data_IF_987814782316
#
_entry.id   IF_987814782316
#
_cell.length_a   1.000
_cell.length_b   1.000
_cell.length_c   1.000
_cell.angle_alpha   90.00
_cell.angle_beta   90.00
_cell.angle_gamma   90.00
#
_symmetry.space_group_name_H-M   'P 1'
#
loop_
_entity.id
_entity.type
_entity.pdbx_description
1 polymer ?
#
# COMPACT_ATOMS: atom_id res chain seq x y z
N UNK A 1 26.18 -8.47 -1.75
CA UNK A 1 27.00 -9.18 -1.84
C UNK A 1 26.34 -10.75 -1.61
N UNK A 2 25.24 -10.75 -1.42
CA UNK A 2 25.03 -12.41 -1.45
C UNK A 2 23.79 -12.20 -2.33
N UNK A 3 23.20 -11.62 -2.81
CA UNK A 3 22.54 -11.13 -4.07
C UNK A 3 22.82 -10.55 -5.44
N UNK A 4 23.94 -10.61 -5.29
CA UNK A 4 24.71 -10.18 -6.37
C UNK A 4 24.12 -8.99 -6.98
N UNK A 5 23.64 -8.04 -6.10
CA UNK A 5 23.27 -6.82 -6.32
C UNK A 5 24.30 -5.74 -7.28
N UNK A 6 24.05 -4.93 -8.18
CA UNK A 6 25.10 -4.37 -8.70
C UNK A 6 25.07 -2.90 -8.45
N UNK A 7 25.75 -2.17 -7.49
CA UNK A 7 25.41 -0.52 -6.99
C UNK A 7 25.14 0.62 -8.29
N UNK A 8 24.03 1.16 -8.36
CA UNK A 8 23.90 2.55 -8.69
C UNK A 8 23.88 3.52 -8.26
N UNK A 9 23.72 4.70 -8.64
CA UNK A 9 23.61 6.27 -8.20
C UNK A 9 22.82 7.17 -8.91
N UNK A 10 21.36 6.67 -8.90
CA UNK A 10 20.77 7.93 -9.64
C UNK A 10 20.50 9.47 -9.26
N UNK A 11 20.54 10.40 -9.66
CA UNK A 11 20.03 11.37 -9.53
C UNK A 11 18.84 11.79 -8.55
N UNK A 12 18.83 12.49 -7.97
CA UNK A 12 17.13 12.61 -6.68
C UNK A 12 16.35 13.38 -7.64
N UNK A 13 16.91 14.70 -8.22
CA UNK A 13 16.27 15.28 -9.11
C UNK A 13 15.89 14.90 -10.25
N UNK A 14 15.15 14.11 -11.04
CA UNK A 14 14.62 13.65 -12.00
C UNK A 14 13.52 14.02 -13.58
N UNK A 15 14.17 13.66 -14.62
CA UNK A 15 13.13 14.50 -15.63
C UNK A 15 11.80 13.99 -15.50
N UNK A 16 10.30 14.89 -15.32
CA UNK A 16 9.11 14.52 -15.31
C UNK A 16 8.72 14.03 -16.51
N UNK A 17 9.38 13.79 -17.51
CA UNK A 17 9.00 12.68 -18.57
C UNK A 17 8.74 11.73 -18.19
N UNK A 18 10.08 10.80 -17.33
CA UNK A 18 9.95 9.32 -17.04
C UNK A 18 8.74 9.15 -15.95
N UNK A 19 8.30 9.93 -15.21
CA UNK A 19 6.86 9.72 -14.81
C UNK A 19 5.61 9.78 -15.71
N UNK A 20 6.35 10.47 -16.38
CA UNK A 20 4.73 10.79 -17.28
C UNK A 20 4.64 9.57 -18.57
N UNK A 21 5.53 9.37 -18.91
CA UNK A 21 5.69 7.98 -19.58
C UNK A 21 5.25 6.61 -19.25
N UNK A 22 5.30 6.29 -17.42
CA UNK A 22 4.94 5.59 -16.28
C UNK A 22 3.07 6.10 -16.29
N UNK A 23 3.00 7.19 -16.77
CA UNK A 23 1.60 7.27 -16.06
C UNK A 23 1.27 8.26 -14.70
N UNK A 24 2.59 7.79 -13.55
CA UNK A 24 2.68 7.95 -12.46
C UNK A 24 2.74 9.64 -12.04
N UNK A 25 2.86 10.13 -13.29
CA UNK A 25 2.72 11.76 -12.68
C UNK A 25 1.47 12.47 -12.71
N UNK A 26 0.71 11.85 -13.10
CA UNK A 26 -0.67 12.16 -13.23
C UNK A 26 -1.15 11.39 -11.56
N UNK A 27 -1.14 10.18 -11.38
CA UNK A 27 -2.04 9.00 -10.52
C UNK A 27 -1.29 9.03 -9.32
N UNK A 28 -0.14 9.47 -8.62
CA UNK A 28 0.41 9.97 -7.90
C UNK A 28 -0.15 10.93 -7.43
N UNK A 29 -0.80 11.38 -6.23
CA UNK A 29 -1.24 12.62 -5.49
C UNK A 29 -0.30 13.62 -5.15
N UNK A 30 -0.21 14.59 -4.30
CA UNK A 30 0.18 15.64 -3.59
C UNK A 30 1.72 14.62 -3.09
N UNK A 31 2.03 13.96 -2.92
CA UNK A 31 3.04 13.60 -1.92
C UNK A 31 4.32 13.27 -3.07
N UNK A 32 4.21 13.33 -4.84
CA UNK A 32 5.43 13.63 -5.41
C UNK A 32 5.90 15.32 -5.63
N UNK A 33 6.79 15.66 -5.24
CA UNK A 33 7.55 16.79 -5.19
C UNK A 33 7.50 16.90 -6.72
N UNK A 34 6.70 17.81 -7.39
CA UNK A 34 6.64 18.26 -8.71
C UNK A 34 7.59 20.09 -8.59
N UNK A 35 8.39 20.07 -9.32
CA UNK A 35 9.16 21.46 -9.89
C UNK A 35 9.48 22.34 -11.54
N UNK A 36 9.69 23.50 -11.75
CA UNK A 36 10.30 23.51 -13.12
C UNK A 36 11.73 24.00 -12.78
N UNK A 37 12.66 23.41 -13.57
CA UNK A 37 13.65 24.13 -13.82
C UNK A 37 14.10 25.58 -14.20
N UNK A 38 14.85 25.80 -14.34
CA UNK A 38 15.23 27.48 -14.99
C UNK A 38 14.98 27.10 -16.62
N UNK A 39 15.02 26.05 -17.58
CA UNK A 39 14.66 26.12 -18.80
C UNK A 39 13.25 25.72 -18.91
N UNK A 40 12.17 25.74 -17.68
CA UNK A 40 10.88 25.24 -17.96
C UNK A 40 10.10 23.93 -18.43
N UNK A 41 11.40 22.85 -18.05
CA UNK A 41 11.07 21.52 -18.19
C UNK A 41 10.85 21.13 -16.78
N UNK A 42 9.70 20.17 -16.36
CA UNK A 42 9.07 19.63 -15.90
C UNK A 42 10.16 18.66 -15.19
N UNK A 43 10.00 18.76 -13.89
CA UNK A 43 11.16 17.77 -12.88
C UNK A 43 10.53 17.16 -11.62
N UNK A 44 10.54 15.96 -11.09
CA UNK A 44 10.26 16.01 -10.03
C UNK A 44 11.27 15.39 -8.68
N UNK A 45 11.40 15.36 -7.44
CA UNK A 45 11.83 15.00 -6.50
C UNK A 45 11.64 13.28 -6.46
N UNK A 46 12.71 12.63 -6.85
CA UNK A 46 12.55 11.19 -6.42
C UNK A 46 11.88 11.04 -5.21
N UNK A 47 10.67 10.14 -5.13
CA UNK A 47 10.03 9.38 -3.80
C UNK A 47 10.14 7.76 -3.97
N UNK A 48 10.86 7.61 -5.44
CA UNK A 48 11.17 6.65 -5.31
C UNK A 48 12.22 6.29 -7.06
N UNK A 49 12.59 5.30 -7.38
CA UNK A 49 13.28 5.47 -8.49
C UNK A 49 13.39 3.94 -10.02
N UNK A 50 12.01 3.52 -9.65
CA UNK A 50 11.96 2.28 -10.49
C UNK A 50 11.44 3.24 -12.02
N UNK A 51 11.06 4.72 -12.49
CA UNK A 51 11.33 5.25 -14.03
C UNK A 51 12.65 5.21 -14.38
N UNK A 52 13.70 5.74 -13.25
CA UNK A 52 15.17 5.68 -13.67
C UNK A 52 15.33 4.01 -13.67
N UNK A 53 15.51 3.32 -13.04
CA UNK A 53 15.83 1.98 -13.28
C UNK A 53 15.50 1.67 -14.75
N UNK A 54 14.46 1.48 -14.98
CA UNK A 54 13.70 0.98 -15.81
C UNK A 54 14.30 2.05 -17.28
N UNK A 55 14.81 3.06 -17.06
CA UNK A 55 15.30 4.07 -18.08
C UNK A 55 16.47 3.04 -18.08
N UNK A 56 17.74 3.01 -17.57
CA UNK A 56 19.10 3.04 -17.41
C UNK A 56 18.94 1.19 -18.09
N UNK A 57 17.96 0.05 -17.61
CA UNK A 57 17.70 -1.02 -17.98
C UNK A 57 17.47 -1.32 -19.76
N UNK A 58 16.84 0.26 -19.90
CA UNK A 58 16.08 0.22 -21.08
C UNK A 58 17.32 0.27 -22.04
N UNK A 59 18.39 1.15 -21.97
CA UNK A 59 19.80 1.54 -22.90
C UNK A 59 20.43 0.26 -22.46
N UNK A 60 21.34 -0.40 -22.03
CA UNK A 60 22.11 -0.79 -21.58
C UNK A 60 21.86 -2.18 -21.54
N UNK A 61 20.31 -3.22 -20.65
CA UNK A 61 20.10 -4.41 -20.85
C UNK A 61 19.72 -4.56 -22.26
N UNK A 62 19.67 -4.57 -23.72
CA UNK A 62 18.77 -5.08 -24.84
C UNK A 62 18.74 -6.05 -25.30
N UNK A 63 19.18 -7.28 -24.17
CA UNK A 63 19.41 -8.79 -24.70
C UNK A 63 19.34 -9.58 -23.34
N UNK A 64 18.19 -10.80 -23.86
CA UNK A 64 17.42 -11.79 -22.82
C UNK A 64 19.20 -11.84 -22.40
N UNK A 65 20.00 -12.46 -22.52
CA UNK A 65 21.24 -12.74 -22.46
C UNK A 65 22.17 -11.85 -21.25
N UNK A 66 21.61 -10.62 -20.72
CA UNK A 66 22.11 -9.81 -19.82
C UNK A 66 21.00 -10.06 -18.49
N UNK A 67 20.27 -10.71 -19.11
CA UNK A 67 19.33 -11.20 -17.34
C UNK A 67 19.77 -12.42 -17.11
N UNK A 68 19.24 -12.79 -15.45
CA UNK A 68 18.47 -12.09 -14.85
C UNK A 68 19.22 -11.44 -14.31
N UNK A 69 19.00 -9.53 -13.51
CA UNK A 69 20.37 -8.92 -12.75
C UNK A 69 19.42 -8.48 -11.69
N UNK A 70 20.22 -7.89 -10.47
CA UNK A 70 19.69 -6.63 -9.79
C UNK A 70 20.66 -5.35 -9.83
N UNK A 71 20.11 -4.31 -9.84
CA UNK A 71 20.48 -2.92 -9.34
C UNK A 71 20.11 -1.91 -8.26
N UNK A 72 21.27 -1.60 -7.14
CA UNK A 72 20.58 -0.92 -5.72
C UNK A 72 21.34 0.33 -5.59
N UNK A 73 20.76 1.08 -4.42
CA UNK A 73 21.35 1.95 -4.45
C UNK A 73 20.80 2.40 -2.97
N UNK A 74 21.65 3.22 -2.03
CA UNK A 74 21.25 3.53 -0.85
C UNK A 74 21.31 5.72 -0.82
N UNK A 75 20.04 6.37 -1.41
CA UNK A 75 19.98 7.31 -1.88
C UNK A 75 18.89 7.78 -1.07
N UNK A 76 19.18 9.14 -1.19
CA UNK A 76 17.76 10.34 -0.64
C UNK A 76 16.21 9.85 -1.23
N UNK A 77 15.38 9.89 -0.83
CA UNK A 77 14.04 10.36 -1.54
C UNK A 77 13.35 11.26 -1.04
N UNK A 78 12.00 12.00 -1.71
CA UNK A 78 11.79 13.08 -1.15
C UNK A 78 10.31 12.31 -1.17
N UNK A 79 9.26 12.76 -0.37
CA UNK A 79 7.80 12.18 -0.10
C UNK A 79 7.36 13.65 0.45
N UNK A 80 5.94 14.12 -0.17
CA UNK A 80 5.44 15.57 0.36
C UNK A 80 4.53 15.30 1.38
N UNK A 81 5.12 14.75 2.57
CA UNK A 81 3.90 13.91 3.68
C UNK A 81 3.45 15.00 4.41
N UNK A 82 2.31 14.88 4.54
CA UNK A 82 1.37 16.20 4.61
C UNK A 82 1.42 16.72 5.83
N UNK A 83 1.76 15.23 6.97
CA UNK A 83 2.19 16.13 8.28
C UNK A 83 3.01 14.87 8.78
N UNK A 84 4.68 15.21 8.44
CA UNK A 84 5.37 14.42 9.25
C UNK A 84 5.13 14.78 11.33
N UNK A 85 5.77 13.55 11.07
CA UNK A 85 5.65 12.91 12.96
C UNK A 85 6.30 12.37 13.24
N UNK A 86 6.72 11.74 14.52
CA UNK A 86 7.28 10.48 15.51
C UNK A 86 8.85 10.87 15.06
N UNK A 87 9.20 12.13 14.83
CA UNK A 87 10.56 12.71 14.71
C UNK A 87 11.17 11.87 13.34
N UNK A 88 12.13 10.77 13.30
CA UNK A 88 12.60 10.65 12.38
C UNK A 88 11.71 9.54 11.42
N UNK A 89 10.56 9.13 12.13
CA UNK A 89 9.76 7.75 11.45
C UNK A 89 9.25 8.42 9.93
N UNK A 90 8.51 9.27 10.53
CA UNK A 90 7.71 9.96 9.16
C UNK A 90 8.00 11.33 8.75
N UNK A 91 8.78 11.44 7.79
CA UNK A 91 9.65 12.52 7.47
C UNK A 91 9.67 12.84 6.03
N UNK A 92 9.62 14.33 5.37
CA UNK A 92 9.39 14.12 3.48
C UNK A 92 10.87 14.14 2.90
N UNK A 93 11.75 13.77 3.77
CA UNK A 93 13.45 13.61 3.01
C UNK A 93 14.03 12.77 4.06
N UNK A 94 14.18 11.47 3.10
CA UNK A 94 15.04 10.52 4.18
C UNK A 94 16.06 9.56 3.20
N UNK A 95 16.68 8.62 3.64
CA UNK A 95 17.32 7.43 3.20
C UNK A 95 16.62 6.25 2.94
N UNK A 96 16.84 5.76 1.55
CA UNK A 96 16.07 4.56 0.84
C UNK A 96 17.15 3.19 0.81
N UNK A 97 16.99 2.34 1.14
CA UNK A 97 18.32 1.02 -0.01
C UNK A 97 16.89 0.31 -0.55
N UNK A 98 17.03 1.33 -2.11
CA UNK A 98 16.27 0.60 -3.18
C UNK A 98 17.16 -0.30 -3.84
N UNK A 99 16.33 -1.37 -3.90
CA UNK A 99 16.45 -2.35 -5.32
C UNK A 99 15.71 -2.67 -6.10
N UNK A 100 16.32 -3.01 -7.38
CA UNK A 100 15.27 -3.33 -8.44
C UNK A 100 15.87 -4.77 -9.30
N UNK A 101 14.90 -5.89 -9.19
CA UNK A 101 15.72 -7.03 -10.08
C UNK A 101 14.39 -6.97 -11.31
N UNK A 102 15.26 -7.46 -12.11
CA UNK A 102 15.00 -8.04 -13.52
C UNK A 102 15.33 -9.39 -14.41
N UNK A 103 14.29 -9.80 -14.33
CA UNK A 103 13.78 -11.25 -14.89
C UNK A 103 13.60 -11.17 -16.08
N UNK A 104 13.71 -12.87 -16.61
CA UNK A 104 13.23 -13.09 -18.10
C UNK A 104 11.50 -14.07 -17.57
N UNK A 105 11.63 -14.32 -16.77
CA UNK A 105 10.51 -15.30 -16.66
C UNK A 105 9.88 -14.94 -15.00
N UNK A 106 8.76 -15.29 -14.99
CA UNK A 106 8.10 -15.25 -13.59
C UNK A 106 8.38 -15.97 -12.70
N UNK A 107 8.72 -17.61 -13.02
CA UNK A 107 9.44 -18.22 -11.43
C UNK A 107 11.19 -17.92 -11.69
N UNK A 108 11.70 -17.56 -12.31
CA UNK A 108 13.21 -16.70 -11.78
C UNK A 108 12.91 -15.25 -10.95
N UNK A 109 11.97 -14.60 -11.02
CA UNK A 109 11.40 -13.71 -10.30
C UNK A 109 10.91 -14.36 -8.88
N UNK A 110 10.20 -14.93 -8.70
CA UNK A 110 9.81 -15.94 -7.78
C UNK A 110 11.17 -16.49 -6.76
N UNK A 111 11.92 -16.97 -7.47
CA UNK A 111 12.78 -17.62 -6.25
C UNK A 111 13.86 -16.79 -5.90
N UNK A 112 14.36 -15.56 -6.93
CA UNK A 112 14.90 -14.43 -6.39
C UNK A 112 14.11 -13.55 -5.71
N UNK A 113 12.77 -13.34 -5.35
CA UNK A 113 12.26 -13.09 -4.43
C UNK A 113 12.27 -13.40 -3.15
N UNK A 114 12.01 -15.06 -2.97
CA UNK A 114 12.63 -15.83 -1.38
C UNK A 114 13.82 -15.48 -1.44
N UNK A 115 15.18 -15.20 -2.08
CA UNK A 115 15.90 -14.79 -1.62
C UNK A 115 16.19 -13.57 -1.10
N UNK A 116 15.45 -12.69 -1.82
CA UNK A 116 15.50 -11.27 -0.80
C UNK A 116 14.74 -11.39 0.54
N UNK A 117 13.51 -12.20 0.08
CA UNK A 117 12.68 -12.77 1.82
C UNK A 117 13.77 -13.28 2.85
N UNK A 118 14.63 -14.03 2.59
CA UNK A 118 15.56 -14.16 3.49
C UNK A 118 16.63 -13.60 3.92
N UNK A 119 17.39 -12.75 2.52
CA UNK A 119 17.81 -11.51 3.03
C UNK A 119 17.79 -10.25 3.98
N UNK A 120 16.08 -9.93 3.98
CA UNK A 120 15.86 -9.50 4.65
C UNK A 120 15.73 -10.05 6.42
N UNK A 121 15.01 -11.13 6.19
CA UNK A 121 15.27 -11.81 7.70
C UNK A 121 16.58 -11.93 8.69
N UNK A 122 18.04 -11.96 7.50
CA UNK A 122 19.41 -11.83 7.95
C UNK A 122 19.43 -10.41 8.40
N UNK A 123 18.90 -9.48 7.62
CA UNK A 123 19.40 -8.59 8.09
C UNK A 123 18.95 -7.54 9.41
N UNK A 124 17.49 -7.79 9.57
CA UNK A 124 16.56 -7.52 10.64
C UNK A 124 17.46 -8.07 11.74
N UNK A 125 17.73 -9.60 11.91
CA UNK A 125 18.22 -10.07 12.95
C UNK A 125 19.52 -9.65 13.50
N UNK A 126 20.54 -9.04 12.11
CA UNK A 126 22.01 -8.07 12.66
C UNK A 126 21.39 -6.91 12.81
N UNK A 127 20.40 -6.46 12.83
CA UNK A 127 20.11 -5.34 13.29
C UNK A 127 19.69 -5.02 14.97
N UNK A 128 19.16 -6.62 15.38
CA UNK A 128 19.13 -6.73 16.82
C UNK A 128 17.52 -6.55 17.19
N UNK A 129 16.91 -6.69 15.73
CA UNK A 129 15.22 -6.84 15.63
C UNK A 129 15.01 -8.13 15.33
N UNK A 130 15.06 -9.45 15.76
CA UNK A 130 14.79 -10.49 15.14
C UNK A 130 13.84 -11.14 14.93
N UNK A 131 12.76 -10.34 16.08
CA UNK A 131 11.20 -10.95 16.02
C UNK A 131 10.29 -10.02 15.26
N UNK A 132 10.44 -10.04 13.81
CA UNK A 132 9.68 -8.86 12.84
C UNK A 132 8.81 -10.19 12.18
N UNK A 133 7.95 -9.95 12.47
CA UNK A 133 6.56 -10.54 11.93
C UNK A 133 6.90 -9.77 10.47
N UNK A 134 6.75 -11.24 9.36
CA UNK A 134 6.49 -10.54 8.19
C UNK A 134 4.65 -10.78 7.85
N UNK A 135 4.67 -9.59 7.01
CA UNK A 135 2.98 -9.74 6.41
C UNK A 135 2.68 -9.99 5.60
N UNK A 136 1.83 -10.32 4.48
CA UNK A 136 1.55 -9.58 3.62
C UNK A 136 0.61 -8.81 3.33
N UNK A 137 0.93 -7.97 2.45
CA UNK A 137 0.53 -6.44 2.66
C UNK A 137 0.12 -6.12 1.06
N UNK A 138 -0.52 -5.02 0.80
CA UNK A 138 -1.64 -4.36 -0.46
C UNK A 138 -0.33 -4.04 -1.48
N UNK A 139 -0.35 -4.29 -2.76
CA UNK A 139 0.68 -3.57 -3.30
C UNK A 139 0.71 -2.01 -4.11
N UNK A 140 -0.45 -1.52 -3.54
CA UNK A 140 -0.86 -0.17 -3.27
C UNK A 140 -0.51 0.27 -5.31
N UNK A 141 -0.19 1.72 -4.96
CA UNK A 141 0.10 1.90 -6.05
C UNK A 141 1.34 1.36 -6.66
N UNK A 142 2.07 0.79 -6.68
CA UNK A 142 3.35 -0.04 -7.36
C UNK A 142 3.14 -0.71 -8.05
N UNK A 143 1.97 -1.50 -7.77
CA UNK A 143 0.88 -2.41 -8.73
C UNK A 143 2.03 -4.06 -8.01
N UNK A 144 1.38 -5.21 -9.20
CA UNK A 144 2.30 -6.10 -8.35
C UNK A 144 1.40 -7.33 -7.34
N UNK A 145 1.54 -8.87 -7.72
CA UNK A 145 0.71 -9.71 -7.41
C UNK A 145 0.98 -10.07 -5.88
N UNK A 146 2.23 -9.91 -5.52
CA UNK A 146 3.12 -10.06 -4.37
C UNK A 146 3.21 -9.30 -3.24
N UNK A 147 2.99 -8.77 -1.81
CA UNK A 147 3.80 -7.48 -1.34
C UNK A 147 4.38 -8.07 0.22
N UNK A 148 4.79 -8.03 0.49
CA UNK A 148 5.46 -8.31 2.79
C UNK A 148 6.13 -7.01 2.60
N UNK A 149 5.51 -6.69 4.33
CA UNK A 149 6.02 -5.99 4.67
C UNK A 149 6.48 -6.72 6.60
N UNK A 150 7.49 -6.09 6.85
CA UNK A 150 8.40 -6.00 7.77
C UNK A 150 7.94 -5.73 9.03
N UNK A 151 7.21 -5.92 10.27
CA UNK A 151 6.50 -5.16 11.06
C UNK A 151 6.90 -5.67 12.14
N UNK A 152 7.48 -5.00 13.42
CA UNK A 152 7.86 -4.55 14.60
C UNK A 152 6.66 -4.64 15.35
N UNK A 153 6.56 -6.04 16.18
CA UNK A 153 5.06 -5.90 16.97
C UNK A 153 5.53 -4.65 18.42
N UNK A 154 4.83 -3.63 18.31
CA UNK A 154 4.91 -2.63 19.28
C UNK A 154 3.41 -1.86 19.69
N UNK A 155 3.27 -1.61 21.33
CA UNK A 155 2.04 -0.80 21.10
C UNK A 155 2.18 0.48 20.65
N UNK A 156 3.13 1.47 20.48
CA UNK A 156 3.48 2.34 19.69
C UNK A 156 3.11 2.78 18.41
N UNK A 157 2.62 1.11 17.94
CA UNK A 157 2.56 1.20 16.01
C UNK A 157 1.39 1.81 15.70
N UNK A 158 1.26 2.30 14.86
CA UNK A 158 -0.06 2.96 14.07
C UNK A 158 -0.80 1.92 13.22
N UNK A 159 -0.23 0.94 12.70
CA UNK A 159 -1.15 -0.59 11.85
C UNK A 159 -1.26 -1.36 12.61
N UNK A 160 -2.58 -2.26 12.28
CA UNK A 160 -3.17 -3.66 12.44
C UNK A 160 -2.80 -4.38 11.57
N UNK A 161 -2.37 -5.71 12.38
CA UNK A 161 -1.83 -6.88 11.55
C UNK A 161 -2.64 -7.90 12.10
N UNK A 162 -3.01 -8.90 11.52
CA UNK A 162 -4.31 -10.18 11.94
C UNK A 162 -2.79 -11.21 11.32
N UNK A 163 -2.93 -12.17 12.63
CA UNK A 163 -1.32 -12.95 12.88
C UNK A 163 -2.67 -14.45 13.39
N UNK A 164 -2.94 -15.47 12.84
CA UNK A 164 -3.30 -16.82 12.97
C UNK A 164 -2.45 -17.49 13.75
N UNK A 165 -2.47 -17.70 15.28
CA UNK A 165 -1.57 -18.79 16.08
C UNK A 165 -1.54 -19.94 15.68
N UNK A 166 -2.19 -20.87 14.92
CA UNK A 166 -2.87 -22.37 14.52
C UNK A 166 -2.18 -22.68 13.15
N UNK A 167 -1.96 -21.60 12.24
CA UNK A 167 -1.87 -21.68 11.07
C UNK A 167 -0.52 -21.15 10.47
N UNK A 168 0.07 -20.04 11.16
CA UNK A 168 1.11 -18.91 10.95
C UNK A 168 0.58 -17.88 10.03
N UNK A 169 -0.40 -17.69 9.30
CA UNK A 169 -1.12 -16.78 8.37
C UNK A 169 -0.77 -15.43 9.28
N UNK A 170 -0.16 -14.40 8.05
CA UNK A 170 0.11 -13.11 9.11
C UNK A 170 -0.42 -12.41 7.44
N UNK A 171 -1.07 -10.91 7.95
CA UNK A 171 -1.27 -10.22 6.86
C UNK A 171 -1.65 -8.95 7.73
N UNK A 172 -1.20 -7.77 6.72
CA UNK A 172 -2.17 -6.63 7.22
C UNK A 172 -3.54 -6.54 7.08
N UNK A 173 -4.48 -5.70 7.76
CA UNK A 173 -5.70 -5.76 7.72
C UNK A 173 -6.30 -5.52 6.55
N UNK A 174 -5.54 -4.56 5.65
CA UNK A 174 -5.82 -4.43 3.88
C UNK A 174 -5.99 -5.26 2.73
N UNK A 175 -5.23 -6.40 3.65
CA UNK A 175 -4.93 -7.27 2.77
C UNK A 175 -5.43 -8.51 3.03
N UNK A 176 -5.62 -8.56 4.30
CA UNK A 176 -6.63 -10.29 5.33
C UNK A 176 -7.97 -10.29 4.19
N UNK A 177 -8.49 -11.02 4.20
CA UNK A 177 -9.51 -11.41 3.96
C UNK A 177 -10.60 -11.59 4.86
N UNK A 178 -11.32 -10.84 5.05
CA UNK A 178 -12.55 -10.86 6.30
C UNK A 178 -14.03 -12.04 5.56
N UNK A 179 -14.44 -13.04 6.74
CA UNK A 179 -15.22 -13.72 6.26
C UNK A 179 -16.50 -13.06 7.26
N UNK A 180 -17.75 -12.14 6.77
CA UNK A 180 -18.58 -11.95 7.17
C UNK A 180 -19.84 -13.21 7.21
N UNK A 181 -20.02 -13.60 7.77
CA UNK A 181 -21.50 -14.84 8.43
C UNK A 181 -22.30 -13.72 8.04
N UNK A 182 -23.59 -14.03 7.58
CA UNK A 182 -24.97 -13.64 7.23
C UNK A 182 -25.74 -14.90 7.86
N UNK A 183 -25.64 -14.79 9.17
CA UNK A 183 -27.02 -15.83 10.03
C UNK A 183 -27.95 -14.98 10.32
N UNK A 184 -28.65 -14.31 9.59
CA UNK A 184 -29.13 -13.65 10.23
C UNK A 184 -30.88 -14.16 10.05
N UNK A 185 -31.29 -14.77 10.62
CA UNK A 185 -32.40 -15.66 10.84
C UNK A 185 -34.24 -14.67 11.38
N UNK A 186 -33.92 -13.35 11.12
CA UNK A 186 -35.09 -12.64 11.54
C UNK A 186 -36.14 -13.24 10.30
N UNK A 187 -37.32 -13.29 10.38
CA UNK A 187 -38.29 -13.12 9.57
C UNK A 187 -37.95 -11.78 9.24
N UNK A 188 -38.66 -12.05 8.37
CA UNK A 188 -39.23 -10.20 7.18
C UNK A 188 -40.30 -9.82 8.09
N UNK A 189 -39.99 -8.94 7.90
CA UNK A 189 -41.19 -8.17 8.62
C UNK A 189 -41.97 -7.21 7.74
N UNK A 190 -43.04 -6.50 7.61
CA UNK A 190 -43.71 -5.31 6.80
C UNK A 190 -42.41 -4.35 6.72
N UNK A 191 -42.47 -3.38 5.95
CA UNK A 191 -41.20 -2.06 5.95
C UNK A 191 -42.58 -1.21 6.62
N UNK A 192 -41.73 -0.37 7.09
CA UNK A 192 -42.71 0.22 8.02
C UNK A 192 -41.50 1.72 8.50
N UNK A 193 -41.88 2.98 8.34
CA UNK A 193 -41.49 4.01 8.60
C UNK A 193 -41.43 4.10 9.73
N UNK A 194 -40.36 4.31 10.72
CA UNK A 194 -40.55 4.87 12.08
C UNK A 194 -39.71 6.03 12.23
N UNK A 195 -40.03 6.88 13.45
CA UNK A 195 -39.16 8.15 13.74
C UNK A 195 -38.37 7.55 14.76
N UNK A 196 -37.00 8.23 14.71
CA UNK A 196 -35.87 8.23 15.42
C UNK A 196 -35.02 9.72 15.21
N UNK A 197 -35.84 10.26 16.48
CA UNK A 197 -35.21 11.67 16.88
C UNK A 197 -34.26 11.43 17.46
N UNK A 198 -33.18 12.53 17.37
CA UNK A 198 -32.05 12.42 18.08
C UNK A 198 -30.85 11.45 17.67
N UNK A 199 -31.21 10.54 17.19
CA UNK A 199 -30.28 9.42 17.02
C UNK A 199 -29.50 9.46 15.55
N UNK A 200 -27.97 9.97 15.92
CA UNK A 200 -27.08 10.23 14.90
C UNK A 200 -26.28 9.05 14.74
N UNK A 201 -26.27 8.04 15.46
CA UNK A 201 -24.98 6.95 15.41
C UNK A 201 -25.81 5.81 15.04
N UNK A 202 -24.99 4.66 14.84
CA UNK A 202 -25.55 2.96 14.71
C UNK A 202 -25.86 2.64 16.37
N UNK A 203 -24.86 3.02 17.09
CA UNK A 203 -25.57 2.72 18.64
C UNK A 203 -26.59 3.34 19.15
N UNK A 204 -26.63 4.29 18.80
CA UNK A 204 -28.03 5.52 19.41
C UNK A 204 -29.12 4.87 18.49
N UNK A 205 -29.02 4.27 17.56
CA UNK A 205 -30.38 3.66 16.66
C UNK A 205 -30.64 2.39 17.37
N UNK A 206 -29.92 1.54 17.56
CA UNK A 206 -29.69 0.19 18.20
C UNK A 206 -30.19 0.44 19.25
N UNK A 207 -29.91 1.64 20.35
CA UNK A 207 -30.77 1.52 22.31
C UNK A 207 -31.69 1.88 21.50
N UNK A 208 -32.07 2.66 20.78
CA UNK A 208 -34.16 3.40 20.47
C UNK A 208 -34.84 2.18 20.07
N UNK A 209 -33.87 1.78 19.03
CA UNK A 209 -35.01 0.54 18.73
C UNK A 209 -35.24 -0.82 19.10
N UNK A 210 -34.41 -1.30 20.01
CA UNK A 210 -34.11 -2.28 21.09
C UNK A 210 -33.32 -3.04 19.84
N UNK A 211 -32.82 -2.97 19.02
CA UNK A 211 -32.36 -3.84 17.51
C UNK A 211 -30.69 -4.14 17.73
N UNK A 212 -30.20 -5.39 17.26
CA UNK A 212 -28.36 -5.42 17.32
C UNK A 212 -28.09 -4.72 16.10
N UNK A 213 -26.76 -4.42 16.10
CA UNK A 213 -26.44 -3.43 14.95
C UNK A 213 -26.11 -4.18 13.86
N UNK A 214 -25.63 -5.59 14.17
CA UNK A 214 -25.62 -6.82 12.88
C UNK A 214 -27.74 -6.26 11.84
N UNK A 215 -28.07 -5.92 12.94
CA UNK A 215 -29.57 -5.94 11.57
C UNK A 215 -30.15 -4.42 10.86
N UNK A 216 -28.56 -3.54 11.32
CA UNK A 216 -28.64 -2.31 10.43
C UNK A 216 -27.73 -1.97 9.24
N UNK A 217 -28.06 -1.06 8.75
CA UNK A 217 -26.97 -0.96 7.62
C UNK A 217 -27.03 0.26 7.14
N UNK A 218 -25.46 0.94 7.14
CA UNK A 218 -24.95 2.61 6.22
C UNK A 218 -24.97 2.57 5.51
N UNK A 219 -24.80 3.69 4.66
CA UNK A 219 -24.84 4.03 3.64
C UNK A 219 -23.53 4.90 4.05
N UNK A 220 -22.47 4.94 3.75
CA UNK A 220 -20.77 5.76 3.45
C UNK A 220 -20.76 6.23 1.75
N UNK A 221 -20.55 7.14 1.92
CA UNK A 221 -20.89 8.16 0.42
C UNK A 221 -18.96 8.55 0.23
N UNK A 222 -18.57 7.80 -0.72
CA UNK A 222 -17.16 8.16 -1.23
C UNK A 222 -17.06 9.36 -2.38
N UNK A 223 -16.03 9.87 -2.56
CA UNK A 223 -15.69 10.79 -4.21
C UNK A 223 -14.47 9.97 -4.68
N UNK A 224 -14.55 9.72 -6.24
CA UNK A 224 -13.33 9.25 -6.52
C UNK A 224 -12.54 10.32 -7.26
N UNK A 225 -11.39 9.87 -6.78
CA UNK A 225 -10.28 11.21 -7.50
C UNK A 225 -10.14 11.16 -8.63
N UNK A 226 -10.68 10.08 -9.55
CA UNK A 226 -10.51 9.86 -10.84
C UNK A 226 -11.14 10.55 -12.01
N UNK A 227 -12.41 11.02 -11.01
CA UNK A 227 -13.77 11.50 -12.45
C UNK A 227 -14.40 12.19 -11.49
N UNK A 228 -14.16 12.30 -10.23
CA UNK A 228 -15.15 13.26 -9.36
C UNK A 228 -16.52 12.67 -9.29
N UNK A 229 -16.73 11.92 -9.83
CA UNK A 229 -18.20 10.40 -9.27
C UNK A 229 -18.27 9.85 -7.93
N UNK A 230 -19.63 9.67 -7.37
CA UNK A 230 -19.86 9.62 -6.13
C UNK A 230 -20.44 8.19 -6.02
N UNK A 231 -19.24 7.16 -5.29
CA UNK A 231 -19.55 5.87 -4.78
C UNK A 231 -20.56 5.89 -3.64
N UNK A 232 -21.82 4.95 -3.30
CA UNK A 232 -22.33 4.94 -2.28
C UNK A 232 -22.11 3.40 -1.65
N UNK A 233 -21.58 2.93 -0.36
CA UNK A 233 -21.07 1.67 0.22
C UNK A 233 -22.50 1.67 1.10
N UNK A 234 -23.34 0.30 0.75
CA UNK A 234 -23.84 -0.18 1.91
C UNK A 234 -23.14 -1.09 2.33
N UNK A 235 -22.97 -1.06 4.08
CA UNK A 235 -22.49 -1.97 4.53
C UNK A 235 -23.14 -2.38 5.70
N UNK A 236 -23.29 -3.51 6.56
CA UNK A 236 -23.82 -3.70 7.85
C UNK A 236 -23.63 -2.76 9.28
N UNK A 237 -24.49 -2.59 9.76
CA UNK A 237 -24.11 -1.36 10.65
C UNK A 237 -22.93 -1.56 12.10
N UNK A 238 -22.50 -2.74 12.22
CA UNK A 238 -21.29 -3.22 12.79
C UNK A 238 -20.64 -3.85 12.30
N UNK A 239 -20.39 -2.76 11.04
CA UNK A 239 -18.77 -3.34 10.34
C UNK A 239 -18.50 -2.11 9.86
N UNK A 240 -17.39 -2.07 9.35
CA UNK A 240 -16.45 -0.46 8.86
C UNK A 240 -16.22 -1.01 7.40
N UNK A 241 -16.23 0.09 6.68
CA UNK A 241 -15.33 0.07 5.76
C UNK A 241 -13.99 0.18 5.38
N UNK A 242 -13.28 -0.68 5.21
CA UNK A 242 -12.07 -0.30 4.79
C UNK A 242 -11.30 0.17 3.27
N UNK A 243 -11.05 1.40 3.26
CA UNK A 243 -11.18 2.26 2.04
C UNK A 243 -9.90 1.60 0.79
N UNK A 244 -8.64 1.03 1.33
CA UNK A 244 -7.95 0.22 0.47
C UNK A 244 -8.76 -0.79 -0.30
N UNK A 245 -9.44 -1.83 0.63
CA UNK A 245 -10.22 -2.83 -0.05
C UNK A 245 -11.36 -2.59 -0.83
N UNK A 246 -12.40 -1.28 -0.27
CA UNK A 246 -13.27 -0.72 -1.46
C UNK A 246 -12.36 -0.32 -2.63
N UNK A 247 -11.25 0.75 -2.71
CA UNK A 247 -10.74 0.87 -3.52
C UNK A 247 -10.27 -0.13 -5.06
N UNK A 248 -9.77 -1.24 -4.17
CA UNK A 248 -9.32 -2.69 -4.81
C UNK A 248 -10.56 -3.43 -5.79
N UNK A 249 -11.92 -3.48 -4.49
CA UNK A 249 -12.83 -3.65 -5.35
C UNK A 249 -13.57 -2.82 -6.46
N UNK A 250 -13.36 -2.17 -6.83
CA UNK A 250 -13.84 -0.75 -7.79
C UNK A 250 -12.62 -1.06 -9.13
N UNK A 251 -11.77 -0.95 -8.89
CA UNK A 251 -10.68 -1.30 -9.64
C UNK A 251 -9.72 0.08 -10.10
N UNK A 252 -10.01 0.80 -9.25
CA UNK A 252 -9.42 2.70 -9.40
C UNK A 252 -8.04 2.87 -8.45
#
# INVERSE_FOLDING_TARGET
DKLDGQEVLFPVALPGSLWEESGRYESVGSELLRFTDRTGSKMVLGMTHEEASVQLVREYANSYAKYPFMIYQIQTKFRDEARPRAGLIRVREFTMKDAYSFHTSQEDLEQYYQRCYDAYNRIFARCGIPEVAVVKSDSGMMGGSISHEYMLLTAAGEDSIAICPECGYSANVEAAPSIVKNENTIAKEELKEVATPGTGTIEELCEFLHIPAENTAKAVVYQRNADDSYVVAFIRGDLDINETKLTNALGC
#
